data_IF_034959431831
#
_entry.id   IF_034959431831
#
_cell.length_a   1.000
_cell.length_b   1.000
_cell.length_c   1.000
_cell.angle_alpha   90.00
_cell.angle_beta   90.00
_cell.angle_gamma   90.00
#
_symmetry.space_group_name_H-M   'P 1'
#
loop_
_entity.id
_entity.type
_entity.pdbx_description
1 polymer ?
#
# COMPACT_ATOMS: atom_id res chain seq x y z
N UNK A 1 13.59 -17.23 26.01
CA UNK A 1 11.83 -17.37 25.78
C UNK A 1 12.36 -17.18 23.88
N UNK A 2 11.76 -18.33 23.21
CA UNK A 2 12.11 -18.43 21.99
C UNK A 2 11.80 -17.47 21.01
N UNK A 3 12.52 -16.98 19.97
CA UNK A 3 12.74 -16.55 19.10
C UNK A 3 11.23 -17.27 18.21
N UNK A 4 11.00 -17.95 18.12
CA UNK A 4 9.94 -18.73 16.90
C UNK A 4 8.54 -17.76 18.07
N UNK A 5 8.00 -17.72 19.02
CA UNK A 5 7.01 -16.63 19.46
C UNK A 5 7.48 -15.43 18.91
N UNK A 6 8.81 -14.44 18.88
CA UNK A 6 8.88 -13.30 18.16
C UNK A 6 8.19 -13.72 16.86
N UNK A 7 8.81 -14.42 15.86
CA UNK A 7 8.63 -14.57 14.45
C UNK A 7 7.31 -14.53 14.17
N UNK A 8 6.38 -15.69 15.05
CA UNK A 8 4.75 -15.96 14.60
C UNK A 8 4.20 -14.76 15.41
N UNK A 9 4.65 -13.64 16.11
CA UNK A 9 3.78 -12.46 16.56
C UNK A 9 3.93 -11.57 15.22
N UNK A 10 5.45 -11.41 14.75
CA UNK A 10 5.53 -10.61 12.97
C UNK A 10 4.58 -11.64 12.16
N UNK A 11 4.22 -12.80 12.05
CA UNK A 11 3.72 -13.20 11.27
C UNK A 11 1.99 -13.23 11.17
N UNK A 12 1.35 -12.42 12.33
CA UNK A 12 0.29 -11.86 12.09
C UNK A 12 -0.15 -11.32 10.80
N UNK A 13 -1.12 -11.59 9.68
CA UNK A 13 -1.21 -10.46 8.95
C UNK A 13 -1.90 -9.19 9.58
N UNK A 14 -1.12 -8.13 9.21
CA UNK A 14 -2.22 -6.89 9.44
C UNK A 14 -2.96 -7.01 8.81
N UNK A 15 -4.47 -7.04 8.78
CA UNK A 15 -5.54 -7.21 8.73
C UNK A 15 -5.62 -6.28 7.44
N UNK A 16 -5.83 -6.42 6.33
CA UNK A 16 -5.74 -5.36 4.90
C UNK A 16 -6.88 -4.98 5.13
N UNK A 17 -6.68 -3.52 5.42
CA UNK A 17 -7.77 -2.28 5.62
C UNK A 17 -8.78 -2.29 6.10
N UNK A 18 -9.30 -1.64 7.63
CA UNK A 18 -10.38 -2.28 7.82
C UNK A 18 -10.91 -1.70 7.12
N UNK A 19 -12.64 -1.79 6.91
CA UNK A 19 -13.91 -0.69 5.90
C UNK A 19 -14.45 -0.34 7.13
N UNK A 20 -14.12 -0.62 8.75
CA UNK A 20 -15.08 -0.05 9.90
C UNK A 20 -14.77 1.98 9.68
N UNK A 21 -13.58 2.41 9.47
CA UNK A 21 -13.40 3.79 9.64
C UNK A 21 -14.38 4.26 8.39
N UNK A 22 -14.55 3.38 7.25
CA UNK A 22 -15.28 4.29 6.28
C UNK A 22 -16.68 4.17 6.29
N UNK A 23 -17.07 2.97 7.38
CA UNK A 23 -18.84 2.63 7.60
C UNK A 23 -19.37 3.42 8.65
N UNK A 24 -19.77 4.70 8.51
CA UNK A 24 -20.39 5.13 9.95
C UNK A 24 -21.50 4.22 10.12
N UNK A 25 -21.88 4.29 11.72
CA UNK A 25 -23.17 3.25 12.57
C UNK A 25 -24.07 4.01 11.68
N UNK A 26 -25.15 2.71 11.42
CA UNK A 26 -26.04 2.78 10.74
C UNK A 26 -27.16 3.42 11.90
N UNK A 27 -28.09 4.32 11.08
CA UNK A 27 -29.77 4.43 12.02
C UNK A 27 -30.50 3.30 11.41
N UNK A 28 -31.29 2.26 12.90
CA UNK A 28 -31.17 1.30 12.70
C UNK A 28 -33.17 1.90 12.54
N UNK A 29 -34.21 1.19 12.00
CA UNK A 29 -35.73 1.39 11.99
C UNK A 29 -36.56 0.18 11.75
N UNK A 30 -37.29 -0.21 12.11
CA UNK A 30 -38.08 -1.72 12.33
C UNK A 30 -39.02 -0.88 11.17
N UNK A 31 -39.22 -2.15 9.83
CA UNK A 31 -39.96 -2.08 9.04
C UNK A 31 -41.50 -1.40 8.71
N UNK A 32 -41.92 -1.54 10.09
CA UNK A 32 -42.97 -0.89 10.46
C UNK A 32 -43.40 0.61 10.46
N UNK A 33 -41.85 1.22 10.45
CA UNK A 33 -41.85 2.66 10.78
C UNK A 33 -42.75 3.23 9.70
N UNK A 34 -43.26 4.55 10.26
CA UNK A 34 -44.06 5.66 9.02
C UNK A 34 -42.86 6.23 8.60
N UNK A 35 -43.48 6.51 7.02
CA UNK A 35 -42.12 7.60 6.40
C UNK A 35 -42.02 8.42 6.77
N UNK A 36 -42.78 9.64 7.55
CA UNK A 36 -42.83 11.00 8.10
C UNK A 36 -41.51 10.70 9.30
N UNK A 37 -41.29 9.34 9.79
CA UNK A 37 -40.35 9.48 11.08
C UNK A 37 -38.57 9.06 10.25
N UNK A 38 -38.79 8.71 8.85
CA UNK A 38 -37.81 8.52 8.22
C UNK A 38 -37.05 10.04 7.65
N UNK A 39 -37.98 10.58 7.05
CA UNK A 39 -38.14 11.97 6.86
C UNK A 39 -37.45 13.50 7.89
N UNK A 40 -37.80 12.58 9.15
CA UNK A 40 -37.42 13.56 10.74
C UNK A 40 -35.85 13.16 10.42
N UNK A 41 -35.69 11.82 10.61
CA UNK A 41 -34.31 11.31 10.83
C UNK A 41 -33.40 11.93 9.61
N UNK A 42 -33.72 12.13 8.44
CA UNK A 42 -32.54 12.79 7.27
C UNK A 42 -32.89 14.24 7.23
N UNK A 43 -33.52 14.59 8.10
CA UNK A 43 -33.80 16.19 8.23
C UNK A 43 -33.24 16.81 9.48
N UNK A 44 -32.55 15.75 10.46
CA UNK A 44 -32.49 15.73 11.75
C UNK A 44 -30.16 15.96 11.30
N UNK A 45 -30.20 15.32 10.47
CA UNK A 45 -28.71 14.94 10.29
C UNK A 45 -28.67 14.95 8.60
N UNK A 46 -27.57 15.94 7.97
CA UNK A 46 -27.67 16.03 6.47
C UNK A 46 -26.83 15.32 5.58
N UNK A 47 -25.79 14.83 7.19
CA UNK A 47 -25.16 13.73 6.80
C UNK A 47 -25.54 12.00 6.22
N UNK A 48 -26.53 12.17 6.93
CA UNK A 48 -26.72 10.39 6.66
C UNK A 48 -27.67 10.30 5.43
N UNK A 49 -26.78 9.63 4.70
CA UNK A 49 -27.08 9.06 3.66
C UNK A 49 -27.63 8.11 2.92
N UNK A 50 -28.11 7.08 4.29
CA UNK A 50 -29.04 6.05 4.25
C UNK A 50 -29.44 5.56 5.20
N UNK A 51 -30.11 4.69 6.13
CA UNK A 51 -30.78 4.07 6.94
C UNK A 51 -31.27 2.79 7.03
N UNK A 52 -30.70 1.97 7.77
CA UNK A 52 -30.77 0.46 7.70
C UNK A 52 -32.62 -0.20 8.40
N UNK A 53 -33.10 -0.62 7.72
CA UNK A 53 -34.16 -1.21 7.80
C UNK A 53 -33.98 -2.66 8.39
N UNK A 54 -34.90 -3.14 9.58
CA UNK A 54 -34.91 -4.36 10.24
C UNK A 54 -36.62 -4.78 9.93
N UNK A 55 -36.45 -5.95 9.61
CA UNK A 55 -37.42 -6.93 9.33
C UNK A 55 -38.35 -7.14 10.50
N UNK A 56 -39.05 -7.53 10.58
CA UNK A 56 -40.50 -7.71 11.85
C UNK A 56 -39.85 -9.01 12.30
N UNK A 57 -39.01 -9.70 11.89
CA UNK A 57 -38.61 -11.05 12.42
C UNK A 57 -36.99 -10.53 13.11
N UNK A 58 -36.38 -9.31 12.59
CA UNK A 58 -35.07 -9.35 13.39
C UNK A 58 -33.65 -9.61 12.54
N UNK A 59 -34.44 -10.53 11.60
CA UNK A 59 -33.15 -11.69 11.31
C UNK A 59 -32.90 -11.15 9.58
N UNK A 60 -33.55 -10.06 9.09
CA UNK A 60 -33.23 -9.05 7.65
C UNK A 60 -32.93 -7.97 8.09
N UNK A 61 -32.04 -7.50 7.10
CA UNK A 61 -31.91 -5.74 7.01
C UNK A 61 -31.87 -5.85 5.53
N UNK A 62 -32.45 -4.44 5.67
CA UNK A 62 -32.30 -3.63 4.30
C UNK A 62 -32.07 -2.60 4.33
N UNK A 63 -32.09 -1.73 3.24
CA UNK A 63 -31.49 -0.31 2.97
C UNK A 63 -32.11 0.66 2.18
N UNK A 64 -32.45 2.08 3.00
CA UNK A 64 -33.16 2.45 2.71
C UNK A 64 -32.27 4.06 2.40
N UNK A 65 -31.71 4.43 1.34
CA UNK A 65 -31.00 5.54 0.51
C UNK A 65 -31.83 6.94 0.95
N UNK A 66 -31.03 7.85 0.89
CA UNK A 66 -32.07 9.25 1.20
C UNK A 66 -32.47 9.42 -0.18
N UNK A 67 -31.44 9.09 -1.01
CA UNK A 67 -31.90 9.36 -2.41
C UNK A 67 -33.42 8.55 -3.03
N UNK A 68 -33.36 7.75 -2.98
CA UNK A 68 -34.57 6.87 -3.14
C UNK A 68 -36.48 7.14 -2.49
N UNK A 69 -35.66 7.37 -1.19
CA UNK A 69 -36.74 7.81 -0.66
C UNK A 69 -36.92 9.39 -0.89
N UNK A 70 -36.03 10.16 -0.67
CA UNK A 70 -36.88 11.64 -1.47
C UNK A 70 -37.03 11.10 -2.96
N UNK A 71 -37.14 10.36 -3.63
CA UNK A 71 -37.59 9.78 -5.11
C UNK A 71 -38.96 9.94 -5.30
N UNK A 72 -39.36 8.69 -4.48
CA UNK A 72 -40.52 8.22 -4.12
C UNK A 72 -41.30 9.07 -3.29
N UNK A 73 -40.56 10.31 -2.15
CA UNK A 73 -41.43 10.77 -1.27
C UNK A 73 -42.04 12.56 -1.88
N UNK A 74 -40.70 12.65 -3.10
CA UNK A 74 -41.29 13.93 -4.41
C UNK A 74 -42.45 13.20 -4.98
N UNK A 75 -42.34 12.39 -5.64
CA UNK A 75 -43.40 11.50 -6.34
C UNK A 75 -43.55 12.76 -7.86
N UNK A 76 -43.55 12.14 -9.29
CA UNK A 76 -43.75 12.38 -10.11
C UNK A 76 -44.61 13.75 -10.66
N UNK A 77 -45.50 14.00 -9.74
CA UNK A 77 -46.02 15.35 -9.43
C UNK A 77 -46.16 16.04 -8.42
N UNK A 78 -45.53 15.74 -7.12
CA UNK A 78 -45.37 16.46 -6.22
C UNK A 78 -46.29 15.99 -4.74
N UNK A 79 -46.61 15.08 -5.11
CA UNK A 79 -47.80 14.29 -3.89
C UNK A 79 -47.30 13.39 -3.38
N UNK A 80 -46.28 12.93 -3.74
CA UNK A 80 -45.57 11.46 -3.12
C UNK A 80 -45.75 11.41 -1.64
N UNK A 81 -45.44 12.69 -0.70
CA UNK A 81 -45.53 12.68 0.69
C UNK A 81 -46.92 12.84 1.18
N UNK A 82 -47.76 13.30 0.87
CA UNK A 82 -49.52 12.84 1.53
C UNK A 82 -49.75 11.05 0.61
N UNK A 83 -48.78 10.93 -0.03
CA UNK A 83 -49.41 9.31 -0.84
C UNK A 83 -48.59 8.54 0.31
N UNK A 84 -47.74 8.73 0.64
CA UNK A 84 -46.79 7.87 0.96
C UNK A 84 -46.82 8.30 2.57
N UNK A 85 -47.39 8.93 3.12
CA UNK A 85 -47.22 9.29 4.81
C UNK A 85 -47.50 8.17 5.92
N UNK A 86 -48.16 7.21 5.11
CA UNK A 86 -48.75 5.71 5.60
C UNK A 86 -47.92 4.48 5.91
N UNK A 87 -47.24 4.65 4.85
CA UNK A 87 -46.75 3.56 4.16
C UNK A 87 -45.39 3.12 5.20
N UNK A 88 -45.02 1.78 5.63
CA UNK A 88 -44.41 1.56 6.15
C UNK A 88 -42.88 1.71 5.52
N UNK A 89 -41.78 2.06 6.40
CA UNK A 89 -40.40 1.80 5.41
C UNK A 89 -40.01 0.54 4.85
N UNK A 90 -40.34 -0.01 5.40
CA UNK A 90 -39.94 -1.62 5.03
C UNK A 90 -40.39 -2.27 3.61
N UNK A 91 -41.50 -1.14 3.06
CA UNK A 91 -42.37 -0.94 1.42
C UNK A 91 -41.05 -0.19 0.64
N UNK A 92 -39.88 0.38 0.91
CA UNK A 92 -39.29 1.05 -0.24
C UNK A 92 -37.83 0.85 0.26
N UNK A 93 -37.67 -0.40 1.81
CA UNK A 93 -36.52 -0.91 1.46
C UNK A 93 -35.60 -1.79 0.86
N UNK A 94 -34.80 -1.80 -0.03
CA UNK A 94 -33.67 -2.69 -0.27
C UNK A 94 -33.57 -4.02 0.53
N UNK A 95 -33.85 -5.21 0.32
CA UNK A 95 -33.49 -6.24 1.17
C UNK A 95 -32.61 -7.23 1.30
N UNK A 96 -31.92 -7.27 -0.20
CA UNK A 96 -31.35 -7.66 -0.47
C UNK A 96 -29.32 -7.18 -0.51
N UNK A 97 -29.12 -6.81 0.73
CA UNK A 97 -28.30 -5.91 0.75
C UNK A 97 -27.05 -6.90 1.63
N UNK A 98 -25.60 -7.39 1.04
CA UNK A 98 -24.86 -8.04 1.72
C UNK A 98 -24.68 -7.26 3.11
N UNK A 99 -24.29 -8.17 3.92
CA UNK A 99 -23.76 -7.96 5.30
C UNK A 99 -22.49 -8.47 5.59
N UNK A 100 -21.58 -7.03 5.34
CA UNK A 100 -20.15 -8.07 5.56
C UNK A 100 -19.89 -8.37 7.14
N UNK A 101 -18.89 -9.30 7.72
CA UNK A 101 -18.28 -9.30 9.32
C UNK A 101 -17.22 -8.21 9.36
N UNK A 102 -16.73 -7.96 10.89
CA UNK A 102 -16.03 -7.38 11.33
C UNK A 102 -14.73 -7.35 10.52
N UNK A 103 -13.92 -6.82 9.97
CA UNK A 103 -12.71 -7.06 9.69
C UNK A 103 -12.58 -7.44 8.09
N UNK A 104 -13.39 -7.18 7.23
CA UNK A 104 -13.50 -7.73 6.05
C UNK A 104 -13.05 -6.34 5.54
N UNK A 105 -12.13 -6.60 4.27
CA UNK A 105 -11.03 -6.19 3.29
C UNK A 105 -11.84 -5.16 2.04
N UNK A 106 -10.89 -4.47 1.36
CA UNK A 106 -11.86 -3.70 0.45
C UNK A 106 -12.44 -4.68 -0.76
N UNK A 107 -11.11 -5.99 -1.06
CA UNK A 107 -11.59 -6.40 -1.87
C UNK A 107 -12.79 -7.67 -1.91
N UNK A 108 -13.07 -7.94 -0.66
CA UNK A 108 -13.93 -8.81 -0.17
C UNK A 108 -14.90 -7.51 -0.52
N UNK A 109 -15.20 -6.86 -0.17
CA UNK A 109 -16.52 -5.52 -0.13
C UNK A 109 -16.75 -5.51 -1.73
N UNK A 110 -16.49 -5.18 -2.44
CA UNK A 110 -15.64 -5.46 -3.88
C UNK A 110 -16.62 -6.17 -4.51
N UNK A 111 -15.99 -7.48 -4.68
CA UNK A 111 -16.58 -8.72 -4.69
C UNK A 111 -17.72 -9.08 -3.85
N UNK A 112 -18.25 -8.86 -3.24
CA UNK A 112 -19.70 -8.40 -2.67
C UNK A 112 -20.44 -7.71 -3.42
N UNK A 113 -20.20 -6.92 -3.74
CA UNK A 113 -20.75 -5.41 -4.46
C UNK A 113 -21.05 -6.40 -5.96
N UNK A 114 -20.02 -7.21 -6.61
CA UNK A 114 -19.72 -7.65 -8.19
C UNK A 114 -20.96 -9.01 -7.96
N UNK A 115 -20.85 -9.58 -6.97
CA UNK A 115 -21.54 -10.98 -7.25
C UNK A 115 -23.29 -10.24 -7.40
N UNK A 116 -24.00 -8.97 -7.06
CA UNK A 116 -24.96 -8.65 -7.25
C UNK A 116 -25.53 -8.28 -8.46
N UNK A 117 -26.88 -8.58 -8.57
CA UNK A 117 -27.30 -7.80 -10.13
C UNK A 117 -26.79 -6.63 -10.28
N UNK A 118 -27.10 -6.74 -11.88
CA UNK A 118 -26.32 -5.17 -12.31
C UNK A 118 -27.16 -3.77 -11.66
N UNK A 119 -28.32 -3.74 -12.13
CA UNK A 119 -28.89 -2.41 -11.07
C UNK A 119 -28.13 -2.73 -9.81
N UNK A 120 -27.94 -3.11 -8.96
CA UNK A 120 -27.75 -3.16 -7.43
C UNK A 120 -26.62 -2.78 -6.64
N UNK A 121 -25.27 -3.37 -8.09
CA UNK A 121 -23.72 -3.46 -7.84
C UNK A 121 -23.00 -1.89 -7.14
N UNK A 122 -23.86 -0.87 -7.45
CA UNK A 122 -23.23 0.39 -6.55
C UNK A 122 -24.10 0.84 -5.64
N UNK A 123 -25.15 -0.11 -5.57
CA UNK A 123 -26.11 0.16 -3.73
C UNK A 123 -24.78 0.12 -2.95
N UNK A 124 -25.58 0.74 -1.48
CA UNK A 124 -24.53 0.40 -0.34
C UNK A 124 -24.65 -0.81 -0.14
N UNK A 125 -23.59 -1.10 0.97
CA UNK A 125 -23.32 -2.61 1.43
C UNK A 125 -23.71 -2.26 3.17
N UNK A 126 -23.30 -3.04 3.83
CA UNK A 126 -23.78 -3.30 5.14
C UNK A 126 -22.44 -3.88 5.69
N UNK A 127 -22.03 -3.60 6.75
CA UNK A 127 -20.51 -3.93 7.58
C UNK A 127 -21.03 -3.95 8.94
N UNK A 128 -20.92 -5.15 9.73
CA UNK A 128 -21.14 -5.44 11.09
C UNK A 128 -20.08 -5.56 11.79
N UNK A 129 -20.07 -4.05 12.98
CA UNK A 129 -18.74 -3.62 13.46
C UNK A 129 -17.86 -4.95 14.44
N UNK A 130 -16.75 -4.81 14.84
CA UNK A 130 -16.32 -5.14 16.35
C UNK A 130 -17.66 -5.35 17.23
N UNK A 131 -18.05 -4.05 18.15
CA UNK A 131 -19.27 -3.93 18.33
C UNK A 131 -20.37 -4.32 18.22
N UNK A 132 -20.83 -4.98 17.16
CA UNK A 132 -21.90 -5.84 16.97
C UNK A 132 -22.81 -4.97 16.33
N UNK A 133 -22.70 -3.54 16.06
CA UNK A 133 -23.32 -2.62 15.43
C UNK A 133 -23.46 -2.53 13.87
N UNK A 134 -24.75 -2.33 13.11
CA UNK A 134 -24.83 -2.40 11.74
C UNK A 134 -24.21 -1.20 11.44
N UNK A 135 -23.04 -1.10 10.37
CA UNK A 135 -22.90 0.54 9.89
C UNK A 135 -23.05 0.34 8.11
N UNK A 136 -23.51 1.78 7.49
CA UNK A 136 -23.50 1.84 6.24
C UNK A 136 -22.39 1.70 5.25
N UNK A 137 -21.84 1.09 4.71
CA UNK A 137 -20.91 1.09 3.69
C UNK A 137 -21.20 1.70 2.26
N UNK A 138 -20.75 2.57 1.97
CA UNK A 138 -21.17 3.47 1.12
C UNK A 138 -20.14 2.87 -0.46
N UNK A 139 -21.62 2.80 -1.17
CA UNK A 139 -20.61 1.64 -2.51
C UNK A 139 -19.47 2.47 -3.34
N UNK A 140 -19.53 4.21 -2.86
CA UNK A 140 -18.80 5.28 -3.42
C UNK A 140 -17.28 4.87 -2.81
N UNK A 141 -17.56 4.84 -1.03
CA UNK A 141 -16.29 4.82 -0.18
C UNK A 141 -15.83 3.24 -0.39
N UNK A 142 -16.20 2.04 -0.95
CA UNK A 142 -15.70 1.36 -1.48
C UNK A 142 -14.93 0.92 -2.80
N UNK A 143 -15.25 1.70 -3.78
CA UNK A 143 -14.91 1.98 -5.04
C UNK A 143 -13.48 2.65 -4.88
N UNK A 144 -13.77 4.34 -4.30
CA UNK A 144 -12.42 5.00 -3.49
C UNK A 144 -11.49 4.18 -3.39
N UNK A 145 -11.43 3.17 -2.32
CA UNK A 145 -10.50 2.71 -1.84
C UNK A 145 -10.01 1.44 -2.62
N UNK A 146 -11.31 0.95 -3.28
CA UNK A 146 -10.41 -0.31 -4.35
C UNK A 146 -9.65 0.52 -5.43
N UNK A 147 -9.84 1.57 -6.08
CA UNK A 147 -9.18 2.50 -6.49
C UNK A 147 -7.74 2.68 -5.46
N UNK A 148 -7.99 3.18 -4.87
CA UNK A 148 -6.33 3.94 -4.09
C UNK A 148 -5.83 2.77 -3.36
N UNK A 149 -5.85 1.25 -3.46
CA UNK A 149 -5.52 0.25 -3.43
C UNK A 149 -5.09 -0.33 -4.80
N UNK A 150 -5.60 -0.43 -5.53
CA UNK A 150 -4.65 -0.42 -7.05
C UNK A 150 -3.74 0.27 -7.10
N UNK A 151 -4.39 1.75 -7.26
CA UNK A 151 -2.95 2.27 -7.34
C UNK A 151 -1.59 2.46 -6.11
N UNK A 152 -2.20 2.13 -5.54
CA UNK A 152 -0.50 1.65 -3.93
C UNK A 152 -0.03 0.15 -4.63
N UNK A 153 -0.76 -0.56 -5.15
CA UNK A 153 -0.44 -2.02 -5.30
C UNK A 153 0.66 -1.76 -7.04
N UNK A 154 -0.02 -0.90 -7.76
CA UNK A 154 0.85 -0.42 -8.90
C UNK A 154 1.91 -0.12 -8.98
N UNK A 155 2.48 0.93 -7.89
CA UNK A 155 3.37 1.49 -7.49
C UNK A 155 4.13 1.10 -6.27
N UNK A 156 3.54 -0.10 -5.24
CA UNK A 156 4.39 -0.48 -3.88
C UNK A 156 3.84 -1.95 -3.82
N UNK A 157 5.19 -2.89 -3.34
CA UNK A 157 5.38 -3.86 -3.18
C UNK A 157 4.24 -4.28 -1.85
N UNK A 158 2.90 -5.35 -2.29
CA UNK A 158 2.33 -5.46 -1.07
C UNK A 158 2.86 -6.59 0.12
N UNK A 159 3.64 -7.34 -0.29
CA UNK A 159 4.29 -7.55 1.34
C UNK A 159 5.31 -6.67 2.20
N UNK A 160 6.26 -6.11 1.87
CA UNK A 160 6.96 -4.96 2.23
C UNK A 160 6.61 -3.55 2.41
N UNK A 161 5.11 -3.05 1.42
CA UNK A 161 5.01 -1.96 1.32
C UNK A 161 6.27 -0.40 0.73
N UNK A 162 7.10 -1.11 0.60
CA UNK A 162 7.65 -0.35 -0.06
C UNK A 162 7.24 0.06 -1.26
N UNK A 163 8.14 1.24 -2.02
CA UNK A 163 8.18 1.35 -3.57
C UNK A 163 8.33 0.30 -4.11
N UNK A 164 7.53 -0.41 -5.11
CA UNK A 164 7.78 -1.17 -5.76
C UNK A 164 8.92 -0.88 -7.30
N UNK A 165 9.44 -1.80 -8.35
CA UNK A 165 10.00 -1.35 -9.53
C UNK A 165 10.29 -0.11 -10.12
N UNK A 166 8.62 -0.19 -10.22
CA UNK A 166 7.60 1.08 -11.09
C UNK A 166 7.74 2.11 -10.06
N UNK A 167 7.89 2.41 -9.56
CA UNK A 167 7.90 4.12 -8.62
C UNK A 167 9.20 3.81 -8.68
N UNK A 168 9.81 3.21 -8.55
CA UNK A 168 11.61 3.51 -8.17
C UNK A 168 12.17 3.54 -9.68
N UNK A 169 11.53 3.62 -11.05
CA UNK A 169 11.93 3.89 -12.13
C UNK A 169 11.67 5.27 -12.57
N UNK A 170 10.34 5.37 -12.42
CA UNK A 170 9.69 6.31 -12.26
C UNK A 170 10.28 7.69 -11.54
N UNK A 171 10.88 8.00 -10.50
CA UNK A 171 11.21 8.40 -9.30
C UNK A 171 12.54 9.14 -10.01
N UNK A 172 13.74 7.59 -10.21
CA UNK A 172 14.39 7.72 -11.38
C UNK A 172 14.91 8.83 -12.29
N UNK A 173 13.79 8.14 -12.80
CA UNK A 173 13.52 8.86 -14.24
C UNK A 173 13.33 10.77 -14.52
N UNK A 174 12.62 11.07 -13.25
CA UNK A 174 12.05 12.32 -12.81
C UNK A 174 13.27 13.28 -12.54
N UNK A 175 14.36 12.45 -11.31
CA UNK A 175 15.14 12.84 -10.73
C UNK A 175 16.78 13.29 -12.23
N UNK A 176 16.44 12.28 -12.89
CA UNK A 176 17.52 12.24 -14.15
C UNK A 176 17.06 13.53 -15.01
N UNK A 177 15.97 13.68 -15.31
CA UNK A 177 14.90 14.69 -16.51
C UNK A 177 15.47 16.15 -16.20
N UNK A 178 15.95 16.49 -14.98
CA UNK A 178 16.13 18.01 -14.86
C UNK A 178 17.29 17.95 -14.76
N UNK A 179 18.05 19.24 -15.76
CA UNK A 179 19.73 19.24 -15.31
C UNK A 179 19.89 19.98 -14.15
N UNK A 180 20.40 19.36 -13.43
CA UNK A 180 21.20 20.36 -12.10
C UNK A 180 23.17 19.81 -12.05
N UNK A 181 23.73 20.72 -12.76
CA UNK A 181 25.58 20.27 -12.61
C UNK A 181 25.95 20.13 -11.49
N UNK A 182 24.84 20.65 -10.67
CA UNK A 182 25.19 20.83 -8.67
C UNK A 182 25.08 19.64 -8.00
N UNK A 183 23.98 19.03 -8.58
CA UNK A 183 23.24 17.67 -8.35
C UNK A 183 24.06 16.31 -8.86
N UNK A 184 23.79 14.89 -8.00
CA UNK A 184 23.99 14.00 -8.27
C UNK A 184 22.66 12.57 -8.12
N UNK A 185 22.43 11.75 -8.67
CA UNK A 185 21.39 11.23 -8.69
C UNK A 185 22.23 9.60 -8.22
N UNK A 186 22.09 8.92 -7.39
CA UNK A 186 22.31 8.11 -6.92
C UNK A 186 21.78 6.70 -6.94
N UNK A 187 21.95 5.56 -7.10
CA UNK A 187 21.20 4.12 -6.73
C UNK A 187 21.91 3.69 -6.51
N UNK A 188 21.99 3.18 -5.19
CA UNK A 188 22.19 1.78 -4.85
C UNK A 188 21.19 0.31 -4.72
N UNK A 189 21.89 -0.90 -5.49
CA UNK A 189 21.30 -2.08 -5.61
C UNK A 189 21.92 -3.06 -4.49
N UNK A 190 20.84 -3.42 -3.61
CA UNK A 190 21.22 -4.76 -2.90
C UNK A 190 20.32 -6.56 -3.25
N UNK A 191 21.17 -7.74 -3.13
CA UNK A 191 20.92 -8.36 -3.03
C UNK A 191 21.33 -9.19 -1.71
N UNK A 192 19.83 -9.74 -1.15
CA UNK A 192 19.48 -10.32 0.08
C UNK A 192 19.89 -11.80 -0.18
N UNK A 193 21.62 -12.09 0.68
CA UNK A 193 21.82 -13.53 0.89
C UNK A 193 21.70 -14.14 2.11
N UNK A 194 20.91 -15.37 1.70
CA UNK A 194 20.54 -16.30 2.83
C UNK A 194 18.96 -16.60 2.61
N UNK A 195 18.14 -15.97 1.71
CA UNK A 195 16.75 -15.85 1.81
C UNK A 195 16.64 -17.71 1.33
N UNK A 196 17.24 -18.39 0.26
CA UNK A 196 17.08 -19.03 -0.02
C UNK A 196 17.36 -20.41 0.97
N UNK A 197 18.16 -20.43 1.31
CA UNK A 197 18.67 -20.97 2.97
C UNK A 197 17.19 -21.54 3.91
N UNK A 198 17.11 -20.08 4.19
CA UNK A 198 15.55 -19.89 4.74
C UNK A 198 14.92 -20.41 4.49
N UNK A 199 14.05 -20.30 3.17
CA UNK A 199 12.99 -20.72 2.81
C UNK A 199 12.76 -22.44 2.72
N UNK A 200 13.60 -22.88 2.47
CA UNK A 200 14.15 -24.80 2.53
C UNK A 200 14.22 -25.31 3.73
N UNK A 201 14.33 -24.11 4.65
CA UNK A 201 14.76 -25.08 6.56
C UNK A 201 13.29 -24.75 6.58
N UNK A 202 12.72 -23.13 6.49
CA UNK A 202 11.55 -22.80 7.59
C UNK A 202 10.00 -22.74 6.69
N UNK A 203 10.48 -22.78 5.83
CA UNK A 203 8.90 -22.33 4.61
C UNK A 203 8.97 -20.81 4.11
N UNK A 204 8.10 -20.62 2.83
CA UNK A 204 8.34 -19.39 2.59
C UNK A 204 7.45 -18.14 3.35
N UNK A 205 6.81 -18.72 4.57
CA UNK A 205 6.36 -17.82 5.48
C UNK A 205 7.25 -16.67 6.42
N UNK A 206 8.42 -18.08 6.68
CA UNK A 206 9.77 -17.44 7.16
C UNK A 206 10.97 -16.84 6.36
N UNK A 207 10.62 -16.93 5.10
CA UNK A 207 11.27 -15.92 3.83
C UNK A 207 10.21 -15.18 3.66
N UNK A 208 9.24 -14.32 3.88
CA UNK A 208 8.41 -13.45 3.51
C UNK A 208 8.52 -12.59 4.43
N UNK A 209 8.67 -12.93 6.01
CA UNK A 209 8.94 -12.34 7.40
C UNK A 209 10.47 -12.09 7.13
N UNK A 210 11.24 -12.39 6.88
CA UNK A 210 13.21 -11.80 6.45
C UNK A 210 12.71 -10.90 5.64
N UNK A 211 11.97 -10.70 4.47
CA UNK A 211 12.12 -9.23 3.39
C UNK A 211 11.16 -8.27 4.09
N UNK A 212 10.38 -8.49 4.78
CA UNK A 212 9.53 -7.43 5.75
C UNK A 212 10.92 -7.24 6.91
N UNK A 213 11.22 -7.68 7.59
CA UNK A 213 12.44 -7.69 8.43
C UNK A 213 13.67 -6.53 7.41
N UNK A 214 13.81 -7.15 6.02
CA UNK A 214 14.56 -5.98 5.61
C UNK A 214 14.41 -4.79 5.46
N UNK A 215 13.07 -4.72 5.06
CA UNK A 215 12.66 -3.73 4.74
C UNK A 215 12.74 -3.12 5.71
N UNK A 216 12.20 -3.26 6.43
CA UNK A 216 11.67 -2.38 8.00
C UNK A 216 13.96 -1.55 8.16
N UNK A 217 14.46 -2.24 8.01
CA UNK A 217 16.04 -1.98 8.72
C UNK A 217 16.53 -1.06 7.86
N UNK A 218 16.13 -1.34 6.49
CA UNK A 218 16.89 -0.52 5.59
C UNK A 218 15.59 1.12 5.60
N UNK A 219 14.43 0.86 5.66
CA UNK A 219 13.98 1.93 5.93
C UNK A 219 14.43 2.88 7.06
N UNK A 220 14.58 2.13 8.46
CA UNK A 220 15.28 2.44 9.76
C UNK A 220 16.25 3.52 9.14
N UNK A 221 17.15 2.93 8.17
CA UNK A 221 18.79 3.38 7.79
C UNK A 221 18.55 4.50 7.09
N UNK A 222 17.73 4.82 6.39
CA UNK A 222 17.30 5.69 4.98
C UNK A 222 17.40 7.08 5.77
N UNK A 223 17.50 8.10 5.07
CA UNK A 223 17.64 9.26 5.27
C UNK A 223 16.36 9.73 4.06
N UNK A 224 16.02 11.26 4.89
CA UNK A 224 14.88 12.00 4.50
C UNK A 224 14.98 12.09 2.98
N UNK A 225 16.05 12.09 2.00
CA UNK A 225 16.53 12.13 0.55
C UNK A 225 16.57 10.74 -0.36
N UNK A 226 16.21 10.04 0.72
CA UNK A 226 16.11 8.64 0.28
C UNK A 226 14.81 7.86 0.10
N UNK A 227 14.90 7.16 -1.27
CA UNK A 227 13.65 6.41 -1.33
C UNK A 227 14.27 4.88 -1.63
N UNK A 228 14.12 4.04 -0.52
CA UNK A 228 14.06 2.41 -0.40
C UNK A 228 12.75 1.82 -1.34
N UNK A 229 13.06 0.93 -2.26
CA UNK A 229 12.20 0.20 -2.46
C UNK A 229 12.27 -1.35 -2.63
N UNK A 230 11.12 -2.17 -2.71
CA UNK A 230 11.76 -3.98 -3.08
C UNK A 230 11.45 -3.61 -4.63
N UNK A 231 12.63 -4.35 -5.38
CA UNK A 231 12.74 -4.05 -6.83
C UNK A 231 11.56 -5.76 -7.42
N UNK A 232 12.40 -7.20 -6.11
CA UNK A 232 11.44 -8.06 -6.21
C UNK A 232 12.61 -9.46 -6.24
N UNK A 233 11.93 -10.41 -5.45
CA UNK A 233 12.89 -11.56 -5.14
C UNK A 233 13.45 -11.34 -3.92
N UNK A 234 14.87 -11.20 -3.92
CA UNK A 234 15.47 -10.87 -2.69
C UNK A 234 16.21 -9.49 -3.10
N UNK A 235 15.75 -8.73 -4.62
CA UNK A 235 16.50 -7.56 -4.54
C UNK A 235 15.67 -6.34 -4.20
N UNK A 236 16.46 -5.30 -3.50
CA UNK A 236 15.71 -4.21 -2.90
C UNK A 236 16.99 -2.75 -3.73
N UNK A 237 16.71 -1.74 -3.48
CA UNK A 237 17.33 -0.82 -3.91
C UNK A 237 17.18 0.54 -3.27
N UNK A 238 18.27 1.29 -2.99
CA UNK A 238 17.68 2.61 -2.50
C UNK A 238 18.32 3.56 -3.40
N UNK A 239 16.91 4.46 -3.94
CA UNK A 239 17.67 6.04 -4.50
C UNK A 239 17.77 7.03 -3.94
N UNK A 240 19.20 7.70 -3.75
CA UNK A 240 19.73 8.84 -3.20
C UNK A 240 19.58 10.30 -4.09
N UNK A 241 18.88 11.17 -3.71
CA UNK A 241 19.37 12.44 -4.77
C UNK A 241 19.93 13.61 -3.74
N UNK A 242 21.77 13.50 -4.13
CA UNK A 242 22.83 14.47 -3.74
C UNK A 242 22.46 15.64 -4.07
N UNK A 243 22.83 16.54 -3.31
CA UNK A 243 22.30 17.99 -3.86
C UNK A 243 23.70 18.81 -3.61
N UNK A 244 23.80 20.17 -4.01
CA UNK A 244 24.57 20.95 -4.06
C UNK A 244 26.12 20.23 -3.80
N UNK A 245 26.52 21.22 -2.97
CA UNK A 245 28.80 20.79 -2.91
C UNK A 245 28.49 19.28 -1.90
N UNK A 246 27.45 18.90 -2.02
CA UNK A 246 27.67 17.50 -1.33
C UNK A 246 28.11 16.65 -3.14
N UNK A 247 27.60 16.88 -4.08
CA UNK A 247 27.91 16.11 -5.08
C UNK A 247 28.94 16.08 -5.97
N UNK A 248 30.24 17.08 -5.37
CA UNK A 248 31.84 16.42 -5.90
C UNK A 248 32.15 15.15 -5.61
N UNK A 249 31.69 14.85 -4.21
CA UNK A 249 31.82 13.80 -3.56
C UNK A 249 30.57 12.36 -3.50
N UNK A 250 29.79 12.58 -4.46
CA UNK A 250 28.61 11.57 -4.45
C UNK A 250 28.93 9.92 -4.55
N UNK A 251 29.73 9.32 -5.47
CA UNK A 251 30.78 8.55 -5.30
C UNK A 251 31.18 8.13 -4.27
N UNK A 252 31.68 9.02 -3.34
CA UNK A 252 32.34 8.24 -1.94
C UNK A 252 31.09 8.15 -0.83
N UNK A 253 30.33 9.30 -0.91
CA UNK A 253 28.83 8.85 -0.17
C UNK A 253 28.28 8.02 -0.75
N UNK A 254 28.22 7.50 -1.89
CA UNK A 254 27.55 6.04 -2.40
C UNK A 254 28.00 4.76 -1.93
N UNK A 255 29.40 4.92 -1.60
CA UNK A 255 29.83 4.00 -1.04
C UNK A 255 29.61 3.76 0.00
N UNK A 256 29.82 5.00 1.07
CA UNK A 256 29.44 4.61 2.48
C UNK A 256 27.83 4.57 2.42
N UNK A 257 27.24 4.57 2.05
CA UNK A 257 25.55 4.38 2.21
C UNK A 257 25.01 3.53 2.02
N UNK A 258 25.79 2.15 0.61
CA UNK A 258 25.57 1.30 0.40
C UNK A 258 26.53 0.05 1.43
N UNK A 259 27.32 0.45 1.86
CA UNK A 259 27.94 -0.32 3.39
C UNK A 259 27.20 -0.30 4.40
N UNK A 260 26.63 1.18 4.62
CA UNK A 260 25.67 1.19 5.87
C UNK A 260 24.67 0.26 5.81
N UNK A 261 23.82 0.25 4.49
CA UNK A 261 22.88 -0.57 3.99
C UNK A 261 23.09 -1.89 4.21
N UNK A 262 24.32 -2.43 4.10
CA UNK A 262 24.55 -3.67 3.78
C UNK A 262 24.85 -4.13 5.71
N UNK A 263 25.23 -3.54 6.17
CA UNK A 263 25.70 -3.28 7.43
C UNK A 263 23.70 -3.53 8.77
N UNK A 264 23.42 -2.57 8.29
CA UNK A 264 22.10 -2.65 8.88
C UNK A 264 20.89 -4.02 8.68
N UNK A 265 21.27 -4.39 7.20
CA UNK A 265 20.37 -5.50 7.06
C UNK A 265 21.25 -6.56 8.27
N UNK A 266 22.57 -6.94 8.20
CA UNK A 266 23.25 -7.77 9.22
C UNK A 266 23.15 -7.36 10.30
N UNK A 267 23.24 -5.99 11.03
CA UNK A 267 22.70 -5.89 12.27
C UNK A 267 21.58 -7.02 12.35
N UNK A 268 20.44 -7.02 11.76
CA UNK A 268 18.98 -6.98 11.94
C UNK A 268 19.29 -8.60 12.01
N UNK A 269 19.96 -9.17 11.53
CA UNK A 269 19.14 -10.80 11.85
C UNK A 269 20.80 -11.10 12.61
N UNK A 270 21.24 -10.50 13.62
CA UNK A 270 22.43 -11.47 14.57
C UNK A 270 22.05 -12.37 15.60
N UNK A 271 20.85 -12.25 15.77
CA UNK A 271 20.41 -13.56 16.65
C UNK A 271 20.00 -15.05 16.33
N UNK A 272 19.43 -14.45 14.65
CA UNK A 272 18.98 -15.37 13.70
C UNK A 272 19.85 -16.68 13.57
N UNK A 273 19.31 -17.97 13.30
CA UNK A 273 19.35 -19.41 12.98
C UNK A 273 20.37 -19.56 11.88
N UNK A 274 20.00 -18.50 10.76
CA UNK A 274 20.54 -18.59 9.45
C UNK A 274 20.91 -16.76 9.38
N UNK A 275 22.32 -16.74 9.30
CA UNK A 275 22.91 -15.46 8.66
C UNK A 275 22.00 -14.68 7.54
N UNK A 276 21.56 -13.75 7.68
CA UNK A 276 20.70 -12.60 6.40
C UNK A 276 21.92 -11.71 6.43
N UNK A 277 22.02 -11.08 4.82
CA UNK A 277 23.11 -10.60 4.84
C UNK A 277 22.86 -10.00 3.36
N UNK A 278 23.49 -8.65 3.06
CA UNK A 278 22.82 -8.24 1.73
C UNK A 278 24.11 -7.58 0.82
N UNK A 279 24.10 -8.17 -0.48
CA UNK A 279 25.39 -7.78 -0.97
C UNK A 279 24.91 -6.26 -2.02
N UNK A 280 26.11 -5.03 -1.59
CA UNK A 280 25.54 -3.81 -2.53
C UNK A 280 26.38 -3.36 -3.32
N UNK A 281 26.04 -2.43 -4.37
CA UNK A 281 26.52 -1.88 -5.37
C UNK A 281 25.96 -1.04 -5.61
N UNK A 282 26.32 0.36 -5.84
CA UNK A 282 25.76 1.52 -6.47
C UNK A 282 26.98 1.78 -7.55
N UNK A 283 25.51 3.06 -8.45
CA UNK A 283 25.58 3.82 -9.51
C UNK A 283 25.28 5.15 -9.53
N UNK A 284 26.19 6.18 -9.98
CA UNK A 284 26.17 7.88 -9.60
C UNK A 284 26.00 8.23 -11.06
N UNK A 285 25.23 9.39 -11.16
CA UNK A 285 24.93 10.06 -12.61
C UNK A 285 24.85 11.50 -12.15
N UNK A 286 25.20 12.27 -13.28
CA UNK A 286 24.78 14.21 -12.72
C UNK A 286 23.05 13.83 -13.84
N UNK A 287 22.56 14.83 -13.11
CA UNK A 287 21.02 14.66 -14.08
C UNK A 287 21.28 15.45 -15.50
N UNK A 288 20.77 15.15 -16.51
CA UNK A 288 20.78 15.61 -17.57
C UNK A 288 21.72 15.57 -18.51
N UNK A 289 22.51 14.65 -18.17
CA UNK A 289 24.01 13.74 -18.86
C UNK A 289 23.16 13.44 -20.00
N UNK A 290 23.40 13.44 -20.97
CA UNK A 290 22.83 12.96 -22.43
C UNK A 290 22.90 11.17 -22.27
N UNK A 291 23.28 10.33 -21.71
CA UNK A 291 23.67 8.86 -21.85
C UNK A 291 23.51 8.84 -20.78
N UNK A 292 22.89 9.12 -19.28
CA UNK A 292 22.61 8.45 -18.09
C UNK A 292 21.19 8.72 -17.80
N UNK A 293 20.09 7.55 -18.57
CA UNK A 293 19.05 7.28 -17.71
C UNK A 293 18.76 6.41 -17.33
N UNK A 294 17.53 6.04 -15.99
CA UNK A 294 17.20 5.38 -15.57
C UNK A 294 17.62 3.71 -15.66
N UNK A 295 17.67 3.29 -16.68
CA UNK A 295 17.85 2.03 -17.26
C UNK A 295 19.52 1.98 -17.21
N UNK A 296 20.21 2.44 -17.28
CA UNK A 296 21.53 2.94 -17.22
C UNK A 296 22.17 2.79 -16.09
N UNK A 297 21.41 3.57 -15.06
CA UNK A 297 21.85 3.47 -13.96
C UNK A 297 21.75 2.33 -12.86
N UNK A 298 20.47 1.94 -13.40
CA UNK A 298 19.86 0.45 -12.49
C UNK A 298 20.96 -0.51 -12.83
N UNK A 299 21.23 -0.45 -14.40
CA UNK A 299 22.33 -1.36 -14.64
C UNK A 299 23.74 -1.56 -13.96
N UNK A 300 24.30 -0.53 -14.36
CA UNK A 300 26.00 -0.33 -13.79
C UNK A 300 25.60 -0.54 -12.04
N UNK A 301 24.56 -0.19 -11.47
CA UNK A 301 24.43 -0.18 -9.93
C UNK A 301 24.41 -2.22 -9.93
N UNK A 302 23.30 -2.71 -10.58
CA UNK A 302 23.45 -4.43 -10.40
C UNK A 302 24.85 -4.61 -11.41
N UNK A 303 25.22 -4.09 -12.18
CA UNK A 303 26.31 -4.96 -12.40
C UNK A 303 28.04 -4.58 -11.19
N UNK A 304 27.79 -3.26 -10.67
CA UNK A 304 28.74 -3.49 -9.37
C UNK A 304 28.42 -3.82 -7.95
N UNK A 305 26.98 -4.22 -8.21
CA UNK A 305 26.82 -5.53 -6.97
C UNK A 305 26.81 -6.86 -7.14
N UNK A 306 26.49 -7.09 -8.33
CA UNK A 306 27.76 -8.84 -8.67
C UNK A 306 28.78 -8.70 -8.76
N UNK A 307 29.58 -7.55 -9.29
CA UNK A 307 30.73 -7.44 -8.86
C UNK A 307 31.23 -8.21 -7.52
N UNK A 308 30.97 -7.19 -6.79
CA UNK A 308 30.73 -7.21 -4.95
C UNK A 308 30.76 -8.88 -4.86
N UNK A 309 29.14 -9.29 -4.82
CA UNK A 309 28.83 -10.71 -4.61
C UNK A 309 29.56 -11.45 -5.02
N UNK A 310 30.61 -11.65 -6.41
CA UNK A 310 31.60 -12.27 -6.99
C UNK A 310 33.08 -12.66 -6.41
N UNK A 311 33.19 -11.31 -5.91
CA UNK A 311 34.37 -11.16 -4.88
C UNK A 311 34.24 -11.64 -3.24
N UNK A 312 32.92 -11.62 -3.17
CA UNK A 312 32.56 -11.95 -1.50
C UNK A 312 32.77 -10.74 -0.64
N UNK A 313 33.34 -9.37 -1.20
CA UNK A 313 33.27 -8.24 -0.48
C UNK A 313 31.81 -7.69 0.27
N UNK A 314 32.66 -7.31 1.46
CA UNK A 314 32.24 -6.81 2.48
C UNK A 314 31.48 -5.52 2.19
N UNK A 315 32.47 -4.76 1.10
CA UNK A 315 32.60 -3.10 0.75
C UNK A 315 31.31 -3.33 -0.60
N UNK A 316 30.88 -2.12 -0.34
CA UNK A 316 29.97 -1.85 -1.53
C UNK A 316 30.94 -1.24 -3.00
N UNK A 317 30.81 -1.73 -4.39
CA UNK A 317 31.40 -1.47 -5.53
C UNK A 317 30.37 -0.40 -5.97
N UNK A 318 31.11 0.54 -6.34
CA UNK A 318 30.85 2.12 -6.96
C UNK A 318 31.06 2.49 -8.55
N UNK A 319 30.09 2.62 -9.26
CA UNK A 319 30.54 2.74 -10.55
C UNK A 319 30.06 4.09 -10.75
N UNK A 320 30.34 5.04 -11.71
CA UNK A 320 30.14 6.90 -12.34
C UNK A 320 29.92 6.36 -13.58
N UNK A 321 29.12 6.82 -14.11
CA UNK A 321 28.29 7.09 -15.29
C UNK A 321 29.03 8.16 -16.12
N UNK A 322 29.86 8.21 -17.00
CA UNK A 322 30.03 9.38 -17.81
C UNK A 322 28.99 10.18 -18.75
N UNK A 323 29.33 11.10 -19.56
CA UNK A 323 27.91 11.56 -20.13
C UNK A 323 27.82 10.50 -21.00
N UNK A 324 28.08 9.96 -21.65
CA UNK A 324 27.69 9.09 -22.81
C UNK A 324 27.36 7.84 -21.96
N UNK A 325 26.76 7.36 -20.78
CA UNK A 325 26.18 6.74 -20.44
C UNK A 325 26.90 5.75 -19.73
N UNK A 326 28.13 5.38 -20.04
CA UNK A 326 29.32 4.29 -19.54
C UNK A 326 29.40 4.54 -18.39
N UNK A 327 29.71 3.05 -17.41
CA UNK A 327 30.16 2.90 -16.40
C UNK A 327 32.01 3.17 -16.03
N UNK A 328 32.14 3.92 -14.92
CA UNK A 328 33.96 4.23 -14.49
C UNK A 328 34.22 4.23 -13.64
N UNK A 329 35.09 2.92 -13.36
CA UNK A 329 35.38 2.55 -11.97
C UNK A 329 35.64 3.65 -11.33
N UNK A 330 34.73 3.86 -10.01
CA UNK A 330 35.38 4.55 -9.07
C UNK A 330 36.67 3.86 -8.06
N UNK A 331 37.45 5.14 -7.64
CA UNK A 331 39.10 4.66 -6.82
C UNK A 331 38.62 5.59 -5.73
N UNK A 332 38.63 4.73 -4.49
CA UNK A 332 38.89 5.54 -3.53
C UNK A 332 39.85 6.46 -3.49
N UNK A 333 39.67 7.70 -3.50
CA UNK A 333 41.23 8.77 -3.02
C UNK A 333 41.37 7.85 -1.65
N UNK A 334 42.52 7.91 -1.42
CA UNK A 334 43.60 7.15 -0.38
C UNK A 334 43.93 8.47 0.52
#
# INVERSE_FOLDING_TARGET
MTSEAALLELLRPRARGDLEPLAPVAVVLEAGTPCPVVERVFGEDERLDAVVVRDAGGTRHGVLSRRDFELVMGGRFGYGRSLNHRRPVGDLATWDVPVLPAGSDVVTAAAAAGARAAEHRFDDLLLQGADGALRVLPAAAVLEALAADYARRATHDPLTGLPNRELLFGRLAEALAVPSPRDAVVVSYLDVVGLGPVNRRLGHDAGDAVLVRVAEALRACAEDDEVVAHVGGDEFAVLTLVRGDRASDAAARAAARATRFGAAVREAFTEDVVPVRASAGAAVARPGAPGADAGSLLRAATSAMSTAQRWGSQEAEVVELDDAGQPTAWTPTR
#
